data_IF_968092648162
#
_entry.id   IF_968092648162
#
_cell.length_a   1.000
_cell.length_b   1.000
_cell.length_c   1.000
_cell.angle_alpha   90.00
_cell.angle_beta   90.00
_cell.angle_gamma   90.00
#
_symmetry.space_group_name_H-M   'P 1'
#
loop_
_entity.id
_entity.type
_entity.pdbx_description
1 polymer ?
#
# COMPACT_ATOMS: atom_id res chain seq x y z
N UNK A 1 -10.43 10.19 -9.11
CA UNK A 1 -9.35 10.34 -9.76
C UNK A 1 -8.99 9.26 -9.08
N UNK A 2 -8.46 7.88 -10.23
CA UNK A 2 -7.67 6.27 -10.14
C UNK A 2 -6.60 7.02 -9.61
N UNK A 3 -5.71 5.89 -8.81
CA UNK A 3 -4.57 5.30 -8.29
C UNK A 3 -3.81 3.98 -9.00
N UNK A 4 -2.79 4.29 -9.06
CA UNK A 4 -2.20 2.73 -9.77
C UNK A 4 -1.03 2.31 -8.60
N UNK A 5 -0.50 2.31 -7.73
CA UNK A 5 0.11 1.95 -6.07
C UNK A 5 -0.52 2.62 -4.96
N UNK A 6 -0.50 1.53 -4.44
CA UNK A 6 -1.28 2.32 -2.30
C UNK A 6 0.20 1.76 -1.62
N UNK A 7 0.70 2.84 -0.97
CA UNK A 7 1.59 2.98 -0.29
C UNK A 7 0.49 2.91 0.79
N UNK A 8 0.83 1.73 2.26
CA UNK A 8 0.69 1.61 3.84
C UNK A 8 2.06 1.70 4.52
N UNK A 9 1.70 1.80 6.00
CA UNK A 9 2.59 2.49 6.54
C UNK A 9 1.90 2.05 8.00
N UNK A 10 2.89 1.06 8.82
CA UNK A 10 1.60 1.11 10.07
C UNK A 10 2.12 2.40 11.12
N UNK A 11 2.84 3.31 11.01
CA UNK A 11 2.83 4.18 11.87
C UNK A 11 3.20 5.57 11.24
N UNK A 12 3.00 6.76 11.55
CA UNK A 12 3.44 7.97 10.98
C UNK A 12 4.77 8.24 11.04
N UNK A 13 5.25 7.46 12.47
CA UNK A 13 7.00 7.72 12.24
C UNK A 13 7.78 7.13 11.18
N UNK A 14 7.05 5.79 10.39
CA UNK A 14 7.68 5.23 9.45
C UNK A 14 7.89 6.19 7.93
N UNK A 15 6.81 7.44 7.72
CA UNK A 15 7.03 8.11 6.58
C UNK A 15 8.42 8.94 6.56
N UNK A 16 9.42 8.60 7.38
CA UNK A 16 10.56 9.66 6.86
C UNK A 16 10.88 8.00 5.97
N UNK A 17 10.86 7.00 6.04
CA UNK A 17 11.68 6.31 4.85
C UNK A 17 10.82 5.93 3.91
N UNK A 18 8.85 5.60 4.38
CA UNK A 18 8.37 5.82 3.27
C UNK A 18 7.74 6.44 2.92
N UNK A 19 8.25 7.70 2.49
CA UNK A 19 8.35 9.21 1.79
C UNK A 19 9.14 8.84 0.42
N UNK A 20 10.26 8.19 0.76
CA UNK A 20 10.91 8.14 -0.39
C UNK A 20 10.88 7.00 -1.72
N UNK A 21 9.49 6.26 -1.83
CA UNK A 21 8.56 5.46 -2.31
C UNK A 21 7.68 6.81 -2.94
N UNK A 22 6.90 7.30 -2.43
CA UNK A 22 6.26 7.94 -2.66
C UNK A 22 6.83 9.43 -3.92
N UNK A 23 8.07 9.99 -3.25
CA UNK A 23 9.11 10.69 -4.45
C UNK A 23 9.54 9.49 -5.32
N UNK A 24 9.68 8.41 -5.45
CA UNK A 24 10.03 7.88 -6.87
C UNK A 24 9.11 7.73 -7.70
N UNK A 25 7.41 7.68 -7.36
CA UNK A 25 6.64 7.60 -8.02
C UNK A 25 6.42 8.75 -9.01
N UNK A 26 6.21 9.26 -7.91
CA UNK A 26 6.34 11.36 -8.26
C UNK A 26 7.06 11.10 -9.37
N UNK A 27 8.59 10.72 -9.23
CA UNK A 27 9.23 11.18 -10.74
C UNK A 27 9.46 10.52 -11.75
N UNK A 28 8.57 9.10 -11.69
CA UNK A 28 8.25 8.69 -12.67
C UNK A 28 6.54 8.44 -13.44
N UNK A 29 6.01 9.95 -12.96
CA UNK A 29 4.33 10.43 -13.12
C UNK A 29 3.36 9.28 -12.60
N UNK A 30 3.97 7.99 -11.87
CA UNK A 30 2.87 7.32 -11.37
C UNK A 30 2.03 7.66 -9.81
N UNK A 31 0.71 7.41 -9.90
CA UNK A 31 -0.07 7.68 -9.19
C UNK A 31 -0.16 6.71 -8.26
N UNK A 32 0.68 7.47 -7.00
CA UNK A 32 -0.01 6.98 -5.43
C UNK A 32 -0.68 7.26 -4.84
N UNK A 33 -1.32 6.57 -3.68
CA UNK A 33 -1.61 7.56 -2.04
C UNK A 33 -1.21 6.90 -1.35
N UNK A 34 -0.58 7.43 -0.04
CA UNK A 34 0.00 7.17 1.45
C UNK A 34 -1.01 6.88 2.17
N UNK A 35 -1.55 5.94 3.25
CA UNK A 35 -1.92 5.88 4.16
C UNK A 35 -1.13 5.21 5.38
N UNK A 36 -1.56 5.91 6.92
CA UNK A 36 -1.42 5.38 7.81
C UNK A 36 -1.88 4.12 8.58
N UNK A 37 -1.61 3.39 8.69
CA UNK A 37 -3.19 1.76 8.77
C UNK A 37 -2.30 0.45 9.52
N UNK A 38 -2.18 0.48 10.56
CA UNK A 38 -1.99 -0.57 11.42
C UNK A 38 -2.53 -1.95 11.77
N UNK A 39 -1.54 -3.13 11.17
CA UNK A 39 -2.44 -4.56 11.10
C UNK A 39 -2.41 -4.79 12.47
N UNK A 40 -2.05 -4.04 13.65
CA UNK A 40 -2.29 -4.77 14.93
C UNK A 40 -3.33 -3.86 15.77
N UNK A 41 -3.56 -2.39 14.96
CA UNK A 41 -4.58 -1.07 15.96
C UNK A 41 -5.58 -1.41 14.96
N UNK A 42 -5.57 -0.89 13.84
CA UNK A 42 -6.63 -0.79 12.99
C UNK A 42 -7.21 -1.69 11.41
N UNK A 43 -7.05 -3.00 12.19
CA UNK A 43 -7.12 -3.70 11.09
C UNK A 43 -8.26 -4.25 9.72
N UNK A 44 -9.22 -3.20 10.51
CA UNK A 44 -10.81 -2.66 9.77
C UNK A 44 -10.50 -2.43 8.52
N UNK A 45 -9.36 -0.58 9.50
CA UNK A 45 -9.59 0.05 8.07
C UNK A 45 -8.30 -0.65 7.03
N UNK A 46 -7.69 -0.78 7.16
CA UNK A 46 -6.92 -1.68 6.89
C UNK A 46 -7.55 -2.30 5.48
N UNK A 47 -8.37 -3.51 5.69
CA UNK A 47 -9.33 -4.62 4.99
C UNK A 47 -9.53 -3.88 3.60
N UNK A 48 -10.62 -2.79 4.94
CA UNK A 48 -11.46 -1.48 3.98
C UNK A 48 -10.47 -0.99 3.05
N UNK A 49 -9.62 -0.28 3.27
CA UNK A 49 -8.53 0.47 2.30
C UNK A 49 -8.11 -0.61 1.17
N UNK A 50 -7.70 -1.58 2.17
CA UNK A 50 -6.72 -2.91 0.46
C UNK A 50 -8.31 -3.31 -0.23
N UNK A 51 -9.56 -3.23 0.15
CA UNK A 51 -10.63 -3.51 -0.86
C UNK A 51 -10.85 -2.71 -1.63
N UNK A 52 -11.44 -1.55 -1.21
CA UNK A 52 -11.10 -0.03 -2.29
C UNK A 52 -10.09 -0.43 -3.15
N UNK A 53 -8.77 -0.38 -3.08
CA UNK A 53 -8.06 -0.60 -3.89
C UNK A 53 -7.67 -1.15 -4.54
N UNK A 54 -8.15 -2.63 -4.52
CA UNK A 54 -8.81 -4.06 -5.43
C UNK A 54 -10.00 -3.77 -6.49
N UNK A 55 -10.93 -3.13 -6.08
CA UNK A 55 -12.45 -1.88 -6.89
C UNK A 55 -11.63 -1.37 -7.96
N UNK A 56 -10.95 -0.63 -7.35
CA UNK A 56 -9.59 0.57 -8.12
C UNK A 56 -8.47 -0.04 -8.80
N UNK A 57 -8.84 -1.18 -9.11
CA UNK A 57 -7.96 -2.23 -9.94
C UNK A 57 -6.12 -1.29 -9.39
N UNK A 58 -6.04 -1.12 -8.12
CA UNK A 58 -4.26 -0.87 -7.89
C UNK A 58 -3.44 -1.39 -8.48
N UNK A 59 -2.14 -1.34 -8.98
CA UNK A 59 -1.04 -1.96 -9.81
C UNK A 59 -0.41 -3.08 -8.68
N UNK A 60 -0.36 -2.21 -7.57
CA UNK A 60 1.02 -2.61 -6.75
C UNK A 60 0.88 -2.07 -5.39
N UNK A 61 0.98 -2.70 -4.43
CA UNK A 61 1.15 -2.30 -2.95
C UNK A 61 2.44 -1.97 -2.51
N UNK A 62 2.75 -0.72 -1.95
CA UNK A 62 4.25 -0.88 -1.32
C UNK A 62 3.76 -1.26 0.47
N UNK A 63 3.80 -1.76 1.18
CA UNK A 63 3.83 -1.44 2.44
C UNK A 63 5.07 -1.72 3.31
N UNK A 64 5.24 -0.64 4.71
CA UNK A 64 6.17 -0.55 5.43
C UNK A 64 5.69 -0.80 6.85
N UNK A 65 6.66 -1.10 7.47
CA UNK A 65 6.48 -2.11 8.56
C UNK A 65 8.08 -2.08 9.31
N UNK A 66 8.12 -1.43 10.54
CA UNK A 66 9.13 -1.16 11.54
C UNK A 66 8.94 -2.86 12.76
N UNK A 67 9.59 -3.38 13.01
CA UNK A 67 9.92 -3.89 14.43
C UNK A 67 9.33 -5.53 14.33
N UNK A 68 7.87 -6.14 14.94
CA UNK A 68 7.29 -7.24 14.47
C UNK A 68 6.54 -6.96 13.15
N UNK A 69 7.38 -6.98 11.76
CA UNK A 69 6.76 -6.48 10.46
C UNK A 69 5.69 -7.43 9.68
N UNK A 70 4.62 -7.45 10.61
CA UNK A 70 3.18 -8.20 10.10
C UNK A 70 2.78 -7.38 8.94
N UNK A 71 2.55 -5.94 8.56
CA UNK A 71 2.03 -5.57 8.12
C UNK A 71 2.17 -5.95 6.47
N UNK A 72 2.89 -6.33 5.38
CA UNK A 72 3.09 -6.63 4.34
C UNK A 72 2.50 -7.94 4.12
N UNK A 73 2.93 -8.86 5.45
CA UNK A 73 2.19 -10.17 5.15
C UNK A 73 0.74 -10.04 5.06
N UNK A 74 -0.28 -9.15 6.07
CA UNK A 74 -1.36 -9.06 6.34
C UNK A 74 -1.76 -9.01 5.08
N UNK A 75 -1.51 -7.46 4.01
CA UNK A 75 -1.36 -7.00 2.92
C UNK A 75 -1.26 -7.93 1.71
N UNK A 76 -0.67 -9.05 1.98
CA UNK A 76 -0.19 -10.12 0.71
C UNK A 76 -1.44 -11.66 1.20
N UNK A 77 -2.07 -11.30 2.28
CA UNK A 77 -2.81 -12.11 2.34
C UNK A 77 -4.13 -12.08 2.09
N UNK A 78 -4.31 -10.27 1.93
CA UNK A 78 -5.69 -9.92 1.68
C UNK A 78 -5.94 -9.25 0.25
N UNK A 79 -5.28 -9.50 -0.43
CA UNK A 79 -5.11 -9.12 -1.45
C UNK A 79 -4.42 -10.27 -2.97
N UNK A 80 -4.73 -10.32 -4.09
CA UNK A 80 -4.15 -11.13 -5.05
C UNK A 80 -3.16 -10.45 -6.16
N UNK A 81 -3.26 -8.84 -5.52
CA UNK A 81 -2.34 -8.06 -6.19
C UNK A 81 -0.70 -8.13 -5.46
N UNK A 82 0.05 -7.84 -6.39
CA UNK A 82 -0.20 -7.94 -7.92
C UNK A 82 -0.01 -8.99 -8.90
N UNK A 83 -1.22 -8.66 -9.57
CA UNK A 83 -1.37 -9.56 -10.48
C UNK A 83 -0.16 -9.25 -12.12
N UNK A 84 -0.48 -10.24 -12.61
CA UNK A 84 0.15 -10.57 -13.95
C UNK A 84 0.07 -9.00 -14.70
N UNK A 85 1.16 -8.58 -15.00
CA UNK A 85 0.94 -7.37 -15.78
C UNK A 85 0.46 -7.47 -17.35
N UNK A 86 0.16 -8.82 -17.60
CA UNK A 86 -0.47 -8.96 -18.64
C UNK A 86 -1.91 -8.87 -19.11
N UNK A 87 -1.77 -6.95 -19.46
CA UNK A 87 -2.92 -6.31 -19.99
C UNK A 87 -2.82 -6.41 -20.85
N UNK A 88 -2.18 -6.87 -22.23
CA UNK A 88 -2.85 -6.32 -23.53
C UNK A 88 -4.45 -6.55 -23.95
#
# INVERSE_FOLDING_TARGET
MSIDVAIVMGSASDWDVMSNAQKMLDQFGVKAESRVLSAHRTPKELEEFIRECEEQKVKAFIAGAGLAAALPGVVAALTTTPRNWSAT
#
